data_IF_875343616292
#
_entry.id   IF_875343616292
#
_cell.length_a   1.000
_cell.length_b   1.000
_cell.length_c   1.000
_cell.angle_alpha   90.00
_cell.angle_beta   90.00
_cell.angle_gamma   90.00
#
_symmetry.space_group_name_H-M   'P 1'
#
loop_
_entity.id
_entity.type
_entity.pdbx_description
1 polymer ?
#
# COMPACT_ATOMS: atom_id res chain seq x y z
N UNK A 1 -9.62 -22.88 3.97
CA UNK A 1 -9.00 -22.25 5.10
C UNK A 1 -8.17 -21.51 5.64
N UNK A 2 -7.98 -20.12 5.86
CA UNK A 2 -6.82 -19.16 5.46
C UNK A 2 -6.29 -19.25 6.83
N UNK A 3 -4.73 -19.59 6.95
CA UNK A 3 -4.33 -19.92 8.06
C UNK A 3 -3.76 -18.80 9.15
N UNK A 4 -4.63 -18.84 10.45
CA UNK A 4 -4.55 -17.93 11.19
C UNK A 4 -2.97 -17.13 11.73
N UNK A 5 -1.66 -18.18 11.15
CA UNK A 5 -0.08 -17.82 11.17
C UNK A 5 -0.08 -16.72 10.08
N UNK A 6 -0.76 -17.10 9.06
CA UNK A 6 -0.76 -15.43 7.52
C UNK A 6 -0.72 -14.51 8.75
N UNK A 7 -1.86 -14.23 9.60
CA UNK A 7 -2.62 -13.20 9.79
C UNK A 7 -1.80 -12.69 10.83
N UNK A 8 -1.14 -13.83 11.91
CA UNK A 8 -0.36 -13.20 12.97
C UNK A 8 1.36 -12.86 12.63
N UNK A 9 1.47 -13.41 11.41
CA UNK A 9 2.69 -12.59 10.48
C UNK A 9 3.03 -11.32 10.27
N UNK A 10 1.50 -10.81 9.49
CA UNK A 10 1.29 -9.56 9.35
C UNK A 10 0.43 -8.31 10.61
N UNK A 11 0.16 -8.97 11.78
CA UNK A 11 -0.61 -8.59 12.55
C UNK A 11 0.84 -7.86 13.60
N UNK A 12 2.01 -8.87 14.06
CA UNK A 12 3.19 -8.32 14.44
C UNK A 12 4.23 -6.69 14.07
N UNK A 13 4.22 -6.93 12.83
CA UNK A 13 4.72 -5.97 12.60
C UNK A 13 3.67 -4.66 11.71
N UNK A 14 2.25 -4.70 12.48
CA UNK A 14 1.41 -3.90 12.24
C UNK A 14 1.38 -3.34 13.95
N UNK A 15 1.46 -4.39 15.01
CA UNK A 15 1.44 -3.53 16.44
C UNK A 15 3.03 -3.06 16.57
N UNK A 16 3.83 -3.64 16.06
CA UNK A 16 5.68 -2.60 16.32
C UNK A 16 5.55 -1.56 15.40
N UNK A 17 4.70 -1.56 14.58
CA UNK A 17 4.51 0.12 13.93
C UNK A 17 3.95 0.63 15.17
N UNK A 18 2.60 0.52 15.42
CA UNK A 18 1.73 1.20 16.55
C UNK A 18 2.31 1.77 17.83
N UNK A 19 3.66 0.87 18.22
CA UNK A 19 3.96 0.70 19.24
C UNK A 19 5.10 1.83 19.07
N UNK A 20 6.03 1.84 17.91
CA UNK A 20 6.49 3.08 17.52
C UNK A 20 6.27 4.35 17.49
N UNK A 21 5.00 4.48 16.18
CA UNK A 21 4.47 5.79 16.68
C UNK A 21 3.70 6.33 18.03
N UNK A 22 3.19 5.11 18.88
CA UNK A 22 2.96 5.66 19.90
C UNK A 22 4.24 6.31 21.38
N UNK A 23 5.36 6.01 20.89
CA UNK A 23 6.78 6.13 21.58
C UNK A 23 6.79 7.71 21.09
N UNK A 24 6.97 8.32 19.55
CA UNK A 24 7.45 9.12 18.82
C UNK A 24 6.63 10.37 19.14
N UNK A 25 5.09 10.04 19.64
CA UNK A 25 4.26 10.68 19.94
C UNK A 25 4.19 11.37 21.03
N UNK A 26 5.35 10.24 22.04
CA UNK A 26 5.25 10.96 23.53
C UNK A 26 6.26 11.76 23.10
N UNK A 27 7.20 11.07 22.94
CA UNK A 27 8.78 11.85 22.69
C UNK A 27 9.27 13.02 22.02
N UNK A 28 8.80 13.23 20.87
CA UNK A 28 8.67 14.21 20.11
C UNK A 28 7.03 14.66 19.40
N UNK A 29 6.16 15.76 20.37
CA UNK A 29 5.26 15.72 19.94
C UNK A 29 4.85 16.58 18.71
N UNK A 30 5.59 17.58 18.22
CA UNK A 30 5.65 18.55 16.85
C UNK A 30 6.32 17.36 15.75
N UNK A 31 6.64 16.33 15.84
CA UNK A 31 6.39 15.54 14.80
C UNK A 31 5.80 14.84 14.19
N UNK A 32 4.58 14.81 15.03
CA UNK A 32 3.34 14.14 14.86
C UNK A 32 2.35 14.39 13.51
N UNK A 33 2.83 15.82 13.28
CA UNK A 33 2.66 16.09 12.12
C UNK A 33 2.83 15.80 10.35
N UNK A 34 4.27 15.77 10.70
CA UNK A 34 5.26 15.07 9.86
C UNK A 34 5.04 13.46 9.52
N UNK A 35 4.30 13.05 10.58
CA UNK A 35 4.20 11.50 10.62
C UNK A 35 2.85 11.34 9.90
N UNK A 36 1.44 12.10 10.46
CA UNK A 36 0.40 11.97 9.56
C UNK A 36 0.63 12.64 8.55
N UNK A 37 1.40 13.82 7.84
CA UNK A 37 1.77 14.06 6.54
C UNK A 37 2.23 12.95 5.71
N UNK A 38 3.00 12.09 5.93
CA UNK A 38 4.05 10.98 5.50
C UNK A 38 2.60 9.78 5.14
N UNK A 39 2.00 9.94 6.57
CA UNK A 39 1.12 8.39 6.12
C UNK A 39 -0.04 8.83 5.02
N UNK A 40 -0.29 10.40 5.16
CA UNK A 40 -1.45 10.99 4.41
C UNK A 40 -0.98 10.69 2.57
N UNK A 41 0.48 11.61 2.53
CA UNK A 41 0.96 10.93 1.45
C UNK A 41 0.77 9.61 0.70
N UNK A 42 1.14 8.55 2.09
CA UNK A 42 1.53 6.95 1.40
C UNK A 42 -0.49 6.33 0.84
N UNK A 43 -1.17 7.14 1.45
CA UNK A 43 -2.91 6.49 1.79
C UNK A 43 -2.83 7.05 0.22
N UNK A 44 -2.61 8.36 -0.37
CA UNK A 44 -3.36 9.15 -1.27
C UNK A 44 -2.85 8.11 -2.50
N UNK A 45 -1.20 8.06 -2.36
CA UNK A 45 -0.73 7.38 -3.64
C UNK A 45 -1.65 6.43 -3.85
N UNK A 46 -1.23 5.19 -2.79
CA UNK A 46 -2.11 3.87 -2.81
C UNK A 46 -3.87 4.24 -3.48
N UNK A 47 -4.16 4.67 -3.22
CA UNK A 47 -5.53 5.00 -3.60
C UNK A 47 -5.69 5.56 -5.33
N UNK A 48 -4.53 6.23 -5.64
CA UNK A 48 -4.83 6.72 -6.85
C UNK A 48 -4.01 5.99 -7.87
N UNK A 49 -3.00 5.08 -7.34
CA UNK A 49 -2.50 4.07 -8.16
C UNK A 49 -3.44 2.64 -8.63
N UNK A 50 -4.39 2.45 -7.47
CA UNK A 50 -5.27 1.48 -7.68
C UNK A 50 -6.56 2.31 -8.59
N UNK A 51 -6.97 3.18 -8.53
CA UNK A 51 -7.86 4.47 -9.24
C UNK A 51 -7.00 4.15 -10.85
N UNK A 52 -6.25 4.23 -10.99
CA UNK A 52 -5.35 4.33 -12.50
C UNK A 52 -5.34 3.52 -13.49
N UNK A 53 -4.84 2.27 -12.30
CA UNK A 53 -5.14 0.96 -12.69
C UNK A 53 -6.52 -0.03 -13.20
N UNK A 54 -7.52 0.75 -12.25
CA UNK A 54 -9.06 0.92 -12.62
C UNK A 54 -9.56 1.16 -13.90
N UNK A 55 -8.87 2.29 -14.36
CA UNK A 55 -9.60 3.32 -15.68
C UNK A 55 -8.88 3.28 -16.68
N UNK A 56 -7.91 2.57 -16.46
CA UNK A 56 -6.67 2.37 -17.81
C UNK A 56 -7.32 1.25 -18.22
N UNK A 57 -7.31 -0.19 -17.01
CA UNK A 57 -7.39 -1.40 -18.00
C UNK A 57 -8.83 -1.91 -17.33
N UNK A 58 -10.00 -1.54 -18.08
CA UNK A 58 -11.23 -1.95 -17.82
C UNK A 58 -11.74 -3.18 -18.34
N UNK A 59 -10.83 -4.04 -19.14
CA UNK A 59 -10.91 -5.40 -19.71
C UNK A 59 -10.52 -6.45 -18.73
N UNK A 60 -8.79 -5.29 -19.03
CA UNK A 60 -7.76 -6.49 -18.54
C UNK A 60 -7.45 -7.08 -16.88
N UNK A 61 -8.83 -6.81 -16.32
CA UNK A 61 -8.28 -6.89 -14.55
C UNK A 61 -7.85 -8.28 -14.30
N UNK A 62 -6.97 -8.30 -13.35
CA UNK A 62 -6.22 -9.96 -12.95
C UNK A 62 -7.53 -10.78 -12.37
N UNK A 63 -8.92 -10.28 -12.10
CA UNK A 63 -9.78 -11.23 -11.77
C UNK A 63 -10.75 -11.51 -12.79
N UNK A 64 -10.43 -11.09 -13.81
CA UNK A 64 -11.14 -11.33 -15.13
C UNK A 64 -10.61 -12.20 -15.88
N UNK A 65 -9.02 -12.71 -15.84
CA UNK A 65 -7.84 -13.27 -16.82
C UNK A 65 -8.41 -14.66 -16.16
N UNK A 66 -8.73 -15.92 -17.12
CA UNK A 66 -8.77 -17.33 -17.19
C UNK A 66 -7.52 -17.87 -17.40
N UNK A 67 -7.00 -17.11 -18.42
CA UNK A 67 -5.31 -17.74 -18.33
C UNK A 67 -4.25 -18.06 -17.04
N UNK A 68 -3.67 -18.84 -16.28
CA UNK A 68 -3.04 -18.10 -15.28
C UNK A 68 -1.68 -17.46 -15.79
N UNK A 69 -0.75 -17.26 -16.88
CA UNK A 69 -0.07 -16.33 -17.50
C UNK A 69 -0.33 -14.76 -17.46
N UNK A 70 -1.59 -14.73 -18.23
CA UNK A 70 -2.12 -13.42 -18.14
C UNK A 70 -2.46 -12.74 -16.88
N UNK A 71 -3.14 -13.87 -15.91
CA UNK A 71 -3.51 -13.31 -14.43
C UNK A 71 -2.03 -13.06 -13.72
N UNK A 72 -0.91 -13.61 -13.68
CA UNK A 72 0.05 -12.88 -12.58
C UNK A 72 0.79 -11.65 -13.94
N UNK A 73 0.24 -11.75 -15.31
CA UNK A 73 0.89 -10.36 -15.54
C UNK A 73 0.36 -9.20 -15.30
N UNK A 74 -1.46 -9.47 -15.20
CA UNK A 74 -2.11 -8.22 -14.77
C UNK A 74 -1.66 -8.02 -13.18
N UNK A 75 -1.01 -8.92 -12.22
CA UNK A 75 -1.36 -8.47 -10.98
C UNK A 75 0.33 -7.87 -10.96
N UNK A 76 1.07 -8.32 -11.97
CA UNK A 76 2.50 -7.66 -11.86
C UNK A 76 2.57 -6.28 -12.23
N UNK A 77 1.34 -5.39 -12.89
CA UNK A 77 1.18 -4.40 -13.44
C UNK A 77 0.75 -3.67 -12.37
N UNK A 78 -0.22 -4.19 -11.76
CA UNK A 78 -1.42 -3.23 -10.71
C UNK A 78 -0.07 -2.80 -9.61
N UNK A 79 0.88 -3.96 -9.53
CA UNK A 79 1.88 -3.64 -8.44
C UNK A 79 2.63 -2.33 -8.79
N UNK A 80 3.34 -2.43 -10.29
CA UNK A 80 4.17 -1.85 -10.35
C UNK A 80 3.47 -0.37 -10.67
N UNK A 81 1.74 -0.28 -10.88
CA UNK A 81 1.89 1.11 -11.22
C UNK A 81 1.20 1.39 -9.66
N UNK A 82 1.09 0.86 -8.83
CA UNK A 82 0.88 1.27 -7.43
C UNK A 82 2.06 1.55 -6.49
N UNK A 83 3.19 0.88 -6.91
CA UNK A 83 4.93 0.99 -6.53
C UNK A 83 5.01 2.38 -6.95
N UNK A 84 4.82 2.77 -8.51
CA UNK A 84 5.27 3.98 -8.64
C UNK A 84 4.54 4.71 -8.42
N UNK A 85 3.57 5.24 -8.20
CA UNK A 85 2.68 6.09 -7.88
C UNK A 85 3.04 6.16 -5.89
N UNK A 86 3.42 5.39 -5.10
CA UNK A 86 4.22 5.57 -4.02
C UNK A 86 5.43 6.17 -4.01
N UNK A 87 6.29 5.67 -4.68
CA UNK A 87 7.53 6.24 -4.94
C UNK A 87 7.62 7.92 -5.16
N UNK A 88 6.42 8.44 -6.12
CA UNK A 88 6.44 9.05 -7.13
C UNK A 88 6.07 10.10 -5.77
N UNK A 89 4.58 10.03 -5.39
CA UNK A 89 4.31 10.90 -4.11
C UNK A 89 5.24 11.25 -2.98
N UNK A 90 6.00 9.85 -2.63
CA UNK A 90 6.80 9.63 -1.77
C UNK A 90 8.29 10.84 -1.95
N UNK A 91 8.76 10.72 -3.37
CA UNK A 91 9.97 11.75 -3.65
C UNK A 91 9.21 13.18 -4.17
N UNK A 92 8.42 13.48 -4.22
CA UNK A 92 7.38 14.68 -4.60
C UNK A 92 7.69 15.12 -2.83
N UNK A 93 8.53 16.09 -2.59
CA UNK A 93 9.05 17.02 -1.57
C UNK A 93 8.50 18.35 -1.87
#
# INVERSE_FOLDING_TARGET
>A
MENIQDKARGGWWLLAALLLIAVIAFTAKHQIGVLVWSLAKISVAAYLGYWIDRSMFREGRPDQQKALGCKHAAWYRRAAIISACIVGLSIAV
#
